data_IF_050619145462
#
_entry.id   IF_050619145462
#
_cell.length_a   1.000
_cell.length_b   1.000
_cell.length_c   1.000
_cell.angle_alpha   90.00
_cell.angle_beta   90.00
_cell.angle_gamma   90.00
#
_symmetry.space_group_name_H-M   'P 1'
#
loop_
_entity.id
_entity.type
_entity.pdbx_description
1 polymer ?
#
# COMPACT_ATOMS: atom_id res chain seq x y z
N UNK A 1 3.72 4.97 2.91
CA UNK A 1 1.95 5.75 2.98
C UNK A 1 1.80 3.90 1.93
N UNK A 2 0.37 3.54 2.22
CA UNK A 2 0.36 2.86 1.44
C UNK A 2 -1.14 3.66 0.30
N UNK A 3 -1.66 2.81 -0.34
CA UNK A 3 -2.69 3.41 -0.96
C UNK A 3 -3.50 2.30 -1.26
N UNK A 4 -5.20 1.83 -1.26
CA UNK A 4 -5.90 1.29 -2.26
C UNK A 4 -6.33 1.39 -3.43
N UNK A 5 -6.07 2.07 -4.06
CA UNK A 5 -6.34 2.08 -5.53
C UNK A 5 -6.39 3.73 -5.99
N UNK A 6 -6.55 3.81 -7.16
CA UNK A 6 -6.33 5.40 -8.13
C UNK A 6 -5.34 5.21 -9.36
N UNK A 7 -5.12 6.42 -9.73
CA UNK A 7 -4.36 7.38 -10.54
C UNK A 7 -2.55 6.99 -9.96
N UNK A 8 -1.39 6.81 -10.56
CA UNK A 8 -0.16 7.51 -10.43
C UNK A 8 0.80 7.67 -11.99
N UNK A 9 1.52 8.76 -11.71
CA UNK A 9 2.61 8.49 -12.63
C UNK A 9 3.24 7.77 -11.97
N UNK A 10 3.81 6.93 -13.65
CA UNK A 10 5.51 6.27 -13.47
C UNK A 10 5.70 6.08 -14.65
N UNK A 11 7.02 5.40 -14.26
CA UNK A 11 7.74 4.92 -16.02
C UNK A 11 8.67 6.26 -16.13
N UNK A 12 9.43 5.67 -17.30
CA UNK A 12 10.44 6.78 -18.64
C UNK A 12 10.25 6.64 -19.71
N UNK A 13 9.48 6.90 -20.59
CA UNK A 13 8.52 8.68 -19.83
C UNK A 13 7.81 8.35 -18.92
N UNK A 14 7.27 9.61 -18.26
CA UNK A 14 6.25 9.74 -17.34
C UNK A 14 4.80 9.62 -18.11
N UNK A 15 3.97 8.24 -17.42
CA UNK A 15 2.77 7.89 -18.01
C UNK A 15 1.83 7.97 -17.18
N UNK A 16 0.61 7.82 -17.07
CA UNK A 16 -0.51 7.73 -16.25
C UNK A 16 -1.11 6.21 -16.38
N UNK A 17 -1.25 5.84 -14.73
CA UNK A 17 -1.44 4.18 -15.03
C UNK A 17 -2.72 4.34 -14.10
N UNK A 18 -4.15 3.66 -14.24
CA UNK A 18 -4.67 3.11 -13.30
C UNK A 18 -4.09 1.94 -12.38
N UNK A 19 -4.08 2.16 -10.90
CA UNK A 19 -4.02 1.02 -10.58
C UNK A 19 -4.93 0.57 -9.60
N UNK A 20 -5.54 -1.02 -9.75
CA UNK A 20 -6.64 -1.64 -9.20
C UNK A 20 -6.25 -1.52 -7.35
N UNK A 21 -7.65 -1.71 -6.95
CA UNK A 21 -7.43 -2.63 -5.33
C UNK A 21 -5.88 -3.73 -5.17
N UNK A 22 -5.62 -3.92 -4.02
CA UNK A 22 -4.74 -4.76 -3.90
C UNK A 22 -5.61 -5.94 -3.93
N UNK A 23 -4.42 -6.93 -4.59
CA UNK A 23 -5.23 -8.63 -4.55
C UNK A 23 -5.16 -9.04 -3.14
N UNK A 24 -5.60 -10.28 -2.63
CA UNK A 24 -5.50 -10.62 -1.50
C UNK A 24 -4.45 -11.70 -1.00
N UNK A 25 -3.27 -10.84 -1.83
CA UNK A 25 -2.14 -11.87 -1.55
C UNK A 25 -1.03 -10.47 -0.90
N UNK A 26 -1.71 -9.67 -1.19
CA UNK A 26 -1.19 -7.95 -0.15
C UNK A 26 -1.75 -7.81 1.01
N UNK A 27 -0.89 -7.45 1.74
CA UNK A 27 -0.97 -6.93 3.37
C UNK A 27 -1.82 -5.74 3.24
N UNK A 28 -1.66 -5.00 2.06
CA UNK A 28 -2.83 -3.88 1.84
C UNK A 28 -3.82 -3.89 1.67
N UNK A 29 -4.36 -5.35 1.13
CA UNK A 29 -5.56 -5.31 1.43
C UNK A 29 -6.57 -5.25 2.63
N UNK A 30 -5.84 -5.72 3.44
CA UNK A 30 -5.97 -5.69 5.36
C UNK A 30 -6.19 -3.76 5.38
N UNK A 31 -5.76 -3.34 4.77
CA UNK A 31 -5.66 -1.65 4.95
C UNK A 31 -6.61 -1.14 4.24
N UNK A 32 -7.25 -1.86 3.12
CA UNK A 32 -8.67 -1.25 2.69
C UNK A 32 -9.75 -1.39 3.42
N UNK A 33 -10.67 0.15 3.49
CA UNK A 33 -11.23 -0.22 4.67
C UNK A 33 -12.45 -1.11 3.85
N UNK A 34 -13.22 -1.49 4.66
CA UNK A 34 -15.03 -2.33 3.67
C UNK A 34 -16.14 -1.71 3.56
N UNK A 35 -16.03 -0.30 3.66
CA UNK A 35 -17.26 0.62 3.28
C UNK A 35 -16.90 2.02 2.53
N UNK A 36 -15.35 2.77 2.51
CA UNK A 36 -15.22 3.76 2.15
C UNK A 36 -14.29 3.95 2.00
N UNK A 37 -13.19 4.80 0.69
CA UNK A 37 -12.47 5.22 0.44
C UNK A 37 -11.86 6.65 1.89
N UNK A 38 -11.19 5.80 2.69
CA UNK A 38 -11.26 6.42 3.92
C UNK A 38 -9.56 6.78 4.04
N UNK A 39 -9.16 8.25 4.39
CA UNK A 39 -7.69 8.03 4.34
C UNK A 39 -7.44 8.62 5.91
N UNK A 40 -6.39 7.34 6.97
CA UNK A 40 -6.17 7.53 7.82
C UNK A 40 -4.73 7.69 8.18
N UNK A 41 -4.24 7.95 9.82
CA UNK A 41 -2.77 7.33 10.03
C UNK A 41 -2.81 5.93 10.98
N UNK A 42 -1.70 5.25 10.89
CA UNK A 42 -1.99 4.17 11.87
C UNK A 42 -0.46 4.45 12.50
N UNK A 43 -0.65 4.36 14.22
CA UNK A 43 0.59 4.20 14.89
C UNK A 43 0.58 3.08 15.01
N UNK A 44 1.53 2.26 14.27
CA UNK A 44 2.20 0.66 14.48
C UNK A 44 2.53 0.51 15.84
N UNK A 45 3.39 1.34 16.23
CA UNK A 45 3.90 1.32 17.85
C UNK A 45 2.99 1.06 19.00
N UNK A 46 1.75 1.87 19.05
CA UNK A 46 0.74 1.82 20.07
C UNK A 46 0.27 0.72 20.79
N UNK A 47 -0.43 0.71 21.50
CA UNK A 47 -0.97 -0.49 22.26
C UNK A 47 -2.59 -1.78 21.20
N UNK A 48 -1.82 -2.80 20.95
CA UNK A 48 -3.32 -2.87 20.07
C UNK A 48 -3.40 -4.56 20.50
N UNK A 49 -4.71 -5.06 20.53
CA UNK A 49 -5.34 -6.53 20.73
C UNK A 49 -3.75 -7.43 20.37
N UNK A 50 -3.80 -8.50 20.87
CA UNK A 50 -2.95 -9.81 20.41
C UNK A 50 -2.33 -10.32 19.55
N UNK A 51 -3.77 -10.35 18.73
CA UNK A 51 -3.84 -10.74 17.25
C UNK A 51 -3.47 -9.84 15.88
N UNK A 52 -3.55 -8.64 16.50
CA UNK A 52 -3.09 -7.31 15.46
C UNK A 52 -1.86 -7.37 15.65
N UNK A 53 -1.39 -7.11 17.11
CA UNK A 53 0.39 -7.16 17.45
C UNK A 53 0.88 -8.67 17.04
N UNK A 54 0.50 -9.57 16.53
CA UNK A 54 1.07 -11.00 15.85
C UNK A 54 0.89 -10.65 14.30
N UNK A 55 -0.09 -10.27 13.72
CA UNK A 55 -0.14 -9.82 12.67
C UNK A 55 1.18 -8.54 12.12
N UNK A 56 0.86 -7.27 13.27
CA UNK A 56 1.96 -6.40 12.78
C UNK A 56 3.67 -6.73 12.33
N UNK A 57 3.57 -8.26 13.32
CA UNK A 57 5.22 -8.27 13.31
C UNK A 57 5.58 -9.57 12.31
N UNK A 58 4.51 -10.12 12.13
CA UNK A 58 4.72 -11.15 10.82
C UNK A 58 5.03 -10.59 9.64
N UNK A 59 5.51 -11.75 8.73
CA UNK A 59 5.74 -11.51 7.20
C UNK A 59 4.23 -10.88 6.59
N UNK A 60 5.15 -9.52 6.09
CA UNK A 60 4.47 -8.72 5.48
C UNK A 60 4.47 -8.66 3.78
N UNK A 61 3.99 -8.57 2.64
CA UNK A 61 4.12 -8.12 1.22
C UNK A 61 3.26 -7.17 0.99
N UNK A 62 3.80 -6.20 0.60
CA UNK A 62 3.30 -4.77 0.84
C UNK A 62 3.35 -4.27 -1.09
N UNK A 63 2.33 -3.73 -1.48
CA UNK A 63 2.56 -3.51 -2.86
C UNK A 63 3.50 -2.20 -3.35
N UNK A 64 4.73 -2.24 -4.26
CA UNK A 64 5.67 -1.30 -4.11
C UNK A 64 5.58 -0.67 -5.80
N UNK A 65 4.72 0.63 -5.84
CA UNK A 65 5.35 1.19 -7.17
C UNK A 65 6.12 1.81 -7.42
N UNK A 66 6.83 1.93 -8.08
CA UNK A 66 8.19 2.24 -8.24
C UNK A 66 8.32 3.19 -9.75
N UNK A 67 9.65 3.40 -9.94
CA UNK A 67 9.89 4.40 -11.62
C UNK A 67 9.56 3.99 -12.71
N UNK A 68 8.99 2.32 -12.45
CA UNK A 68 8.56 1.84 -13.64
C UNK A 68 7.39 0.56 -12.88
N UNK A 69 6.36 0.78 -13.56
CA UNK A 69 4.98 0.23 -13.41
C UNK A 69 4.07 -0.32 -14.69
N UNK A 70 3.48 -2.16 -14.27
CA UNK A 70 2.72 -2.39 -15.41
C UNK A 70 1.81 -2.66 -15.01
N UNK A 71 0.66 -2.05 -15.05
CA UNK A 71 -0.41 -2.53 -14.68
C UNK A 71 -1.00 -4.09 -14.55
N UNK A 72 -0.40 -4.57 -16.29
CA UNK A 72 -1.18 -6.18 -16.65
C UNK A 72 -0.14 -7.24 -15.75
N UNK A 73 0.75 -5.90 -15.13
CA UNK A 73 1.90 -7.24 -14.17
C UNK A 73 1.69 -6.77 -12.84
N UNK A 74 0.79 -5.58 -12.07
CA UNK A 74 0.43 -5.42 -10.64
C UNK A 74 0.54 -6.59 -9.47
N UNK A 75 0.63 -7.82 -9.85
CA UNK A 75 0.50 -8.59 -8.49
C UNK A 75 2.01 -9.15 -8.45
N UNK A 76 3.18 -8.68 -9.61
CA UNK A 76 4.57 -8.93 -9.11
C UNK A 76 5.50 -7.58 -8.53
N UNK A 77 4.58 -6.47 -8.38
CA UNK A 77 4.92 -5.15 -7.84
C UNK A 77 4.94 -4.96 -6.65
N UNK A 78 5.74 -6.17 -5.51
CA UNK A 78 5.66 -6.21 -4.59
C UNK A 78 7.06 -5.93 -3.37
N UNK A 79 6.86 -5.57 -2.38
CA UNK A 79 7.90 -5.44 -1.24
C UNK A 79 7.75 -6.42 -0.41
N UNK A 80 8.71 -7.74 0.32
CA UNK A 80 8.64 -8.77 1.09
C UNK A 80 9.84 -8.72 2.32
N UNK A 81 10.04 -9.86 2.45
CA UNK A 81 11.07 -10.50 3.46
C UNK A 81 11.38 -9.43 4.83
N UNK A 82 10.35 -8.93 5.14
CA UNK A 82 9.89 -8.30 6.72
C UNK A 82 8.85 -8.24 7.36
N UNK A 83 8.54 -6.99 8.00
CA UNK A 83 6.86 -7.05 8.79
C UNK A 83 6.99 -5.85 9.12
N UNK A 84 5.06 -5.35 8.77
CA UNK A 84 4.57 -3.87 9.03
C UNK A 84 5.70 -3.10 9.90
N UNK A 85 5.63 -3.69 11.49
CA UNK A 85 6.48 -3.13 12.31
C UNK A 85 7.97 -3.09 11.86
N UNK A 86 8.24 -3.54 11.35
CA UNK A 86 9.89 -4.13 11.48
C UNK A 86 9.94 -3.11 10.30
N UNK A 87 9.63 -2.54 9.50
CA UNK A 87 10.01 -1.26 8.55
C UNK A 87 9.13 0.13 9.12
N UNK A 88 7.99 -0.02 9.27
CA UNK A 88 7.38 1.77 9.84
C UNK A 88 7.16 1.65 11.02
N UNK A 89 7.35 2.46 11.65
CA UNK A 89 6.67 3.37 12.57
C UNK A 89 5.44 3.46 13.07
N UNK A 90 4.82 4.77 11.46
CA UNK A 90 3.88 4.83 11.66
C UNK A 90 3.44 4.47 9.76
N UNK A 91 2.37 4.43 9.59
CA UNK A 91 1.47 3.99 8.51
C UNK A 91 0.50 5.21 8.23
N UNK A 92 0.25 5.92 6.88
CA UNK A 92 0.01 6.71 6.07
C UNK A 92 -0.75 6.19 5.22
N UNK A 93 -2.34 5.88 5.08
CA UNK A 93 -3.17 4.70 3.89
C UNK A 93 -4.09 6.23 3.35
N UNK A 94 -4.01 5.96 2.29
CA UNK A 94 -5.08 6.93 1.32
C UNK A 94 -6.14 6.12 0.72
N UNK A 95 -7.08 6.09 0.46
CA UNK A 95 -8.32 5.09 -0.33
C UNK A 95 -8.20 5.27 -1.72
N UNK A 96 -7.77 6.54 -1.95
CA UNK A 96 -7.91 6.88 -3.20
C UNK A 96 -6.61 7.84 -3.57
N UNK A 97 -5.82 7.71 -4.77
CA UNK A 97 -4.67 8.73 -5.27
C UNK A 97 -5.06 9.61 -6.45
N UNK A 98 -4.71 10.19 -6.63
CA UNK A 98 -4.80 10.73 -8.80
C UNK A 98 -3.25 11.39 -8.36
N UNK A 99 -3.68 10.88 -9.99
CA UNK A 99 -1.75 10.89 -10.44
C UNK A 99 -1.64 12.70 -10.21
N UNK A 100 0.09 12.64 -9.87
CA UNK A 100 0.42 14.14 -9.41
C UNK A 100 0.61 14.79 -11.05
N UNK A 101 0.71 16.07 -10.43
CA UNK A 101 0.97 17.09 -11.59
C UNK A 101 2.08 17.51 -11.47
N UNK A 102 2.63 17.01 -12.98
CA UNK A 102 4.51 17.46 -13.04
C UNK A 102 4.61 18.99 -12.62
N UNK A 103 5.59 19.59 -11.91
CA UNK A 103 5.54 20.93 -12.34
C UNK A 103 6.79 21.28 -13.81
#
# INVERSE_FOLDING_TARGET
MTFDHGEVNAGYPLQRYAVPPPTPQFTDTALAPAATAADYLLDLRAPAPPPVRSWLRGPAVLRAIGPSYDPAGDPSYFMSGGSLRGWFDVLVHQGLVTATTPL
#
